data_IF_869844138077
#
_entry.id   IF_869844138077
#
_cell.length_a   1.000
_cell.length_b   1.000
_cell.length_c   1.000
_cell.angle_alpha   90.00
_cell.angle_beta   90.00
_cell.angle_gamma   90.00
#
_symmetry.space_group_name_H-M   'P 1'
#
loop_
_entity.id
_entity.type
_entity.pdbx_description
1 polymer ?
#
# COMPACT_ATOMS: atom_id res chain seq x y z
N UNK A 1 -18.86 -31.31 7.97
CA UNK A 1 -18.39 -31.23 6.45
C UNK A 1 -19.09 -30.11 5.46
N UNK A 2 -17.88 -28.77 5.67
CA UNK A 2 -18.69 -27.47 5.00
C UNK A 2 -18.83 -27.60 3.23
N UNK A 3 -17.57 -28.48 2.90
CA UNK A 3 -17.56 -28.15 1.40
C UNK A 3 -18.10 -28.59 0.66
N UNK A 4 -19.33 -29.87 0.71
CA UNK A 4 -20.66 -30.29 0.17
C UNK A 4 -21.35 -28.61 -0.14
N UNK A 5 -21.84 -28.24 0.97
CA UNK A 5 -22.44 -27.14 0.79
C UNK A 5 -22.62 -25.86 0.78
N UNK A 6 -20.70 -25.30 0.86
CA UNK A 6 -20.60 -24.43 0.34
C UNK A 6 -20.10 -24.65 -1.36
N UNK A 7 -19.92 -26.25 -1.71
CA UNK A 7 -19.88 -26.38 -3.47
C UNK A 7 -21.62 -25.89 -4.11
N UNK A 8 -22.36 -26.58 -3.33
CA UNK A 8 -24.00 -26.50 -3.89
C UNK A 8 -24.23 -24.71 -3.74
N UNK A 9 -23.72 -24.16 -2.42
CA UNK A 9 -24.24 -22.93 -2.82
C UNK A 9 -23.82 -21.96 -3.65
N UNK A 10 -22.07 -22.02 -3.90
CA UNK A 10 -21.02 -21.79 -4.92
C UNK A 10 -21.37 -22.07 -6.24
N UNK A 11 -22.10 -23.07 -6.92
CA UNK A 11 -22.55 -23.69 -8.19
C UNK A 11 -24.15 -23.01 -8.56
N UNK A 12 -24.34 -23.17 -7.16
CA UNK A 12 -26.30 -22.42 -7.37
C UNK A 12 -26.59 -21.19 -7.62
N UNK A 13 -25.63 -20.21 -7.09
CA UNK A 13 -25.79 -18.63 -6.64
C UNK A 13 -24.50 -17.74 -7.62
N UNK A 14 -23.79 -18.45 -8.32
CA UNK A 14 -22.61 -17.68 -9.02
C UNK A 14 -22.38 -18.55 -10.45
N UNK A 15 -22.05 -17.52 -11.05
CA UNK A 15 -22.00 -18.66 -12.67
C UNK A 15 -20.46 -18.95 -13.11
N UNK A 16 -19.54 -18.45 -12.12
CA UNK A 16 -18.57 -18.58 -12.03
C UNK A 16 -18.20 -16.97 -13.17
N UNK A 17 -16.26 -16.85 -13.03
CA UNK A 17 -15.50 -15.71 -13.47
C UNK A 17 -16.01 -15.93 -14.89
N UNK A 18 -16.24 -14.94 -15.67
CA UNK A 18 -16.39 -14.62 -17.33
C UNK A 18 -15.06 -15.17 -17.68
N UNK A 19 -15.26 -15.38 -19.08
CA UNK A 19 -14.14 -15.95 -19.68
C UNK A 19 -13.28 -15.17 -20.41
N UNK A 20 -13.30 -14.12 -20.45
CA UNK A 20 -12.38 -12.85 -20.49
C UNK A 20 -11.21 -12.96 -19.12
N UNK A 21 -11.92 -12.29 -18.32
CA UNK A 21 -10.97 -12.64 -16.69
C UNK A 21 -9.95 -13.72 -16.65
N UNK A 22 -11.29 -15.11 -17.13
CA UNK A 22 -10.53 -16.58 -17.09
C UNK A 22 -8.99 -16.51 -17.99
N UNK A 23 -9.30 -15.73 -19.43
CA UNK A 23 -7.99 -16.12 -20.07
C UNK A 23 -7.25 -14.78 -19.66
N UNK A 24 -7.19 -13.47 -18.95
CA UNK A 24 -6.49 -13.01 -18.70
C UNK A 24 -5.37 -13.11 -17.55
N UNK A 25 -6.07 -14.45 -16.49
CA UNK A 25 -5.25 -14.80 -15.57
C UNK A 25 -4.71 -15.94 -16.16
N UNK A 26 -4.97 -16.45 -16.81
CA UNK A 26 -4.25 -17.52 -17.80
C UNK A 26 -2.90 -17.19 -17.79
N UNK A 27 -3.33 -15.81 -18.27
CA UNK A 27 -1.51 -15.19 -19.25
C UNK A 27 -0.99 -14.56 -18.23
N UNK A 28 -1.05 -14.68 -17.49
CA UNK A 28 -0.35 -14.20 -16.48
C UNK A 28 0.88 -15.31 -15.77
N UNK A 29 0.20 -16.92 -16.08
CA UNK A 29 1.16 -17.44 -16.11
C UNK A 29 2.33 -17.98 -16.87
N UNK A 30 2.17 -17.24 -18.49
CA UNK A 30 2.75 -17.71 -19.28
C UNK A 30 4.32 -16.66 -18.71
N UNK A 31 5.56 -17.09 -19.77
CA UNK A 31 6.61 -16.67 -19.31
C UNK A 31 6.82 -15.05 -19.61
N UNK A 32 6.10 -14.78 -20.65
CA UNK A 32 6.03 -13.22 -20.57
C UNK A 32 5.00 -12.62 -19.94
N UNK A 33 3.64 -13.18 -18.89
CA UNK A 33 3.43 -12.65 -18.13
C UNK A 33 4.10 -12.52 -16.42
N UNK A 34 4.55 -13.82 -16.48
CA UNK A 34 5.87 -13.41 -15.39
C UNK A 34 7.05 -12.84 -15.28
N UNK A 35 7.63 -12.42 -16.51
CA UNK A 35 8.24 -11.03 -16.55
C UNK A 35 7.73 -9.90 -16.52
N UNK A 36 6.26 -9.68 -16.94
CA UNK A 36 5.83 -8.30 -16.84
C UNK A 36 5.47 -8.28 -15.27
N UNK A 37 5.14 -9.20 -14.72
CA UNK A 37 4.31 -9.34 -13.34
C UNK A 37 5.78 -8.68 -12.32
N UNK A 38 7.21 -9.42 -12.70
CA UNK A 38 8.34 -9.03 -11.78
C UNK A 38 8.89 -7.92 -11.86
N UNK A 39 8.40 -6.84 -13.26
CA UNK A 39 9.05 -5.81 -13.78
C UNK A 39 7.93 -5.26 -12.70
N UNK A 40 6.92 -5.07 -12.78
CA UNK A 40 5.89 -4.47 -11.99
C UNK A 40 5.88 -4.34 -10.71
N UNK A 41 6.22 -5.19 -9.85
CA UNK A 41 6.32 -5.93 -8.44
C UNK A 41 8.07 -4.75 -8.39
N UNK A 42 8.82 -4.64 -8.94
CA UNK A 42 10.10 -4.44 -8.97
C UNK A 42 9.98 -2.77 -8.55
N UNK A 43 9.19 -2.37 -9.56
CA UNK A 43 8.98 -0.91 -9.58
C UNK A 43 7.96 -0.85 -8.55
N UNK A 44 7.08 -1.15 -8.15
CA UNK A 44 6.42 -0.74 -6.42
C UNK A 44 7.47 -0.92 -5.50
N UNK A 45 8.47 -2.24 -5.40
CA UNK A 45 9.37 -2.52 -4.32
C UNK A 45 10.15 -0.87 -4.14
N UNK A 46 10.76 -0.93 -5.65
CA UNK A 46 11.86 0.31 -5.28
C UNK A 46 11.04 1.46 -4.75
N UNK A 47 9.85 1.79 -5.39
CA UNK A 47 8.57 3.22 -4.72
C UNK A 47 8.98 3.32 -3.02
N UNK A 48 8.67 1.75 -2.38
CA UNK A 48 8.18 1.48 -1.12
C UNK A 48 9.78 1.95 -0.88
N UNK A 49 10.92 0.96 -1.02
CA UNK A 49 12.18 1.58 -0.45
C UNK A 49 12.46 2.97 -0.37
N UNK A 50 12.18 3.57 -1.59
CA UNK A 50 12.30 5.55 -1.78
C UNK A 50 11.45 5.53 -0.70
N UNK A 51 10.53 5.31 -0.52
CA UNK A 51 9.39 6.25 0.91
C UNK A 51 10.34 5.72 2.22
N UNK A 52 10.28 4.72 2.31
CA UNK A 52 10.94 4.06 3.66
C UNK A 52 12.58 4.75 3.69
N UNK A 53 13.42 4.55 3.08
CA UNK A 53 14.31 5.14 3.38
C UNK A 53 14.51 6.44 3.41
N UNK A 54 13.55 7.02 2.68
CA UNK A 54 13.36 8.68 2.66
C UNK A 54 12.58 9.54 4.34
N UNK A 55 11.73 8.10 4.83
CA UNK A 55 11.19 8.55 6.03
C UNK A 55 12.36 8.13 7.27
N UNK A 56 13.05 7.04 6.72
CA UNK A 56 14.33 6.96 8.06
C UNK A 56 15.06 7.91 8.43
N UNK A 57 15.32 8.49 6.94
CA UNK A 57 16.26 10.12 6.77
C UNK A 57 16.00 10.81 7.84
N UNK A 58 14.93 11.46 8.27
CA UNK A 58 14.50 12.39 9.02
C UNK A 58 13.88 11.68 10.33
N UNK A 59 14.49 10.51 11.30
CA UNK A 59 14.40 9.77 11.72
C UNK A 59 12.68 9.11 12.30
N UNK A 60 11.80 9.19 11.51
CA UNK A 60 10.44 8.95 11.84
C UNK A 60 10.65 7.25 11.79
N UNK A 61 9.99 6.29 12.37
CA UNK A 61 9.99 5.21 12.61
C UNK A 61 8.99 4.72 11.36
N UNK A 62 10.01 3.90 10.66
CA UNK A 62 9.11 3.17 9.55
C UNK A 62 9.44 1.94 9.49
N UNK A 63 7.81 1.04 9.18
CA UNK A 63 7.97 -0.69 8.95
C UNK A 63 7.20 -0.78 7.68
N UNK A 64 7.87 -2.16 7.33
CA UNK A 64 7.01 -2.41 6.09
C UNK A 64 8.02 -2.38 5.11
N UNK A 65 7.39 -2.39 3.68
CA UNK A 65 8.03 -2.06 2.57
C UNK A 65 9.27 -2.65 2.29
N UNK A 66 9.10 -4.05 2.34
CA UNK A 66 10.55 -5.08 2.26
C UNK A 66 9.85 -5.83 0.87
N UNK A 67 8.68 -6.67 1.50
CA UNK A 67 7.72 -7.81 0.73
C UNK A 67 6.80 -7.31 0.42
N UNK A 68 6.27 -6.36 1.10
CA UNK A 68 5.27 -5.72 0.10
C UNK A 68 5.05 -4.31 0.07
N UNK A 69 4.21 -3.53 -0.52
CA UNK A 69 4.23 -2.35 -0.86
C UNK A 69 3.51 -1.35 -0.13
N UNK A 70 3.70 -1.78 1.05
CA UNK A 70 2.77 -1.14 2.34
C UNK A 70 3.90 -0.59 3.45
N UNK A 71 3.55 0.92 3.87
CA UNK A 71 4.72 0.94 4.67
C UNK A 71 4.06 1.86 5.75
N UNK A 72 4.47 1.16 7.20
CA UNK A 72 3.13 1.80 7.98
C UNK A 72 4.62 2.76 8.80
N UNK A 73 3.98 3.85 8.98
CA UNK A 73 5.22 4.84 9.86
C UNK A 73 4.18 5.04 10.84
N UNK A 74 4.80 5.05 12.76
CA UNK A 74 4.97 5.65 13.71
C UNK A 74 4.13 7.17 13.55
N UNK A 75 3.04 7.84 14.03
CA UNK A 75 2.96 9.26 14.01
C UNK A 75 3.66 9.76 14.89
N UNK A 76 4.31 11.37 14.75
CA UNK A 76 5.08 11.99 15.86
C UNK A 76 4.10 12.28 16.72
N UNK A 77 5.26 12.43 18.37
CA UNK A 77 4.52 12.26 19.43
C UNK A 77 3.05 11.91 20.00
N UNK A 78 2.95 10.37 18.95
CA UNK A 78 1.87 9.54 19.43
C UNK A 78 0.37 10.58 18.99
N UNK A 79 0.23 11.72 18.08
CA UNK A 79 -0.94 12.46 17.21
C UNK A 79 -1.46 11.72 16.88
N UNK A 80 -2.67 11.83 16.86
CA UNK A 80 -3.78 11.10 16.45
C UNK A 80 -3.80 10.90 15.13
N UNK A 81 -3.96 9.77 14.76
CA UNK A 81 -3.85 8.97 12.97
C UNK A 81 -4.63 10.24 12.05
N UNK A 82 -6.18 10.84 12.55
CA UNK A 82 -6.48 11.78 11.60
C UNK A 82 -5.72 13.44 11.76
N UNK A 83 -5.58 13.15 12.85
CA UNK A 83 -4.77 14.70 13.21
C UNK A 83 -3.76 15.02 12.12
N UNK A 84 -2.87 13.61 11.92
CA UNK A 84 -1.53 13.34 10.89
C UNK A 84 -2.10 13.46 10.07
N UNK A 85 -3.48 12.70 9.42
CA UNK A 85 -3.70 12.84 8.05
C UNK A 85 -3.78 14.47 7.60
N UNK A 86 -5.02 15.07 8.27
CA UNK A 86 -5.20 16.42 8.52
C UNK A 86 -3.72 17.48 7.68
N UNK A 87 -2.63 16.94 9.05
CA UNK A 87 -1.32 17.56 8.62
C UNK A 87 -0.62 17.50 7.39
N UNK A 88 -0.57 15.83 6.59
CA UNK A 88 -0.35 15.93 5.90
C UNK A 88 -0.33 16.47 4.12
N UNK A 89 -2.22 16.21 4.56
CA UNK A 89 -2.96 17.13 3.52
C UNK A 89 -2.32 18.14 3.36
N UNK A 90 -2.38 19.00 4.66
CA UNK A 90 -2.24 20.89 4.61
C UNK A 90 -0.61 21.48 4.43
N UNK A 91 -0.10 20.39 4.72
CA UNK A 91 1.78 20.94 4.70
C UNK A 91 2.14 20.64 3.61
N UNK A 92 1.52 19.41 3.31
CA UNK A 92 2.68 18.83 2.47
C UNK A 92 1.87 18.12 0.96
N UNK A 93 0.72 18.33 1.18
CA UNK A 93 -0.17 17.62 0.02
C UNK A 93 -0.27 16.18 -0.38
N UNK A 94 0.21 15.20 0.70
CA UNK A 94 0.25 13.63 1.05
C UNK A 94 -1.34 13.34 1.42
N UNK A 95 -1.65 12.75 0.92
CA UNK A 95 -2.73 11.54 1.16
C UNK A 95 -2.42 10.03 1.26
N UNK A 96 -2.86 9.72 2.62
CA UNK A 96 -2.60 8.39 3.25
C UNK A 96 -3.56 7.83 3.71
N UNK A 97 -3.15 6.58 4.68
CA UNK A 97 -4.33 5.83 5.67
C UNK A 97 -4.11 6.28 6.99
N UNK A 98 -4.80 6.90 7.76
CA UNK A 98 -4.83 6.75 9.24
C UNK A 98 -5.30 5.84 9.66
N UNK A 99 -4.12 5.34 10.24
CA UNK A 99 -3.97 3.83 11.29
C UNK A 99 -5.37 3.28 11.97
N UNK A 100 -6.14 4.13 12.27
CA UNK A 100 -7.34 4.09 12.97
C UNK A 100 -8.69 3.35 11.84
N UNK A 101 -8.82 3.95 10.40
CA UNK A 101 -9.51 2.98 9.85
C UNK A 101 -9.31 1.45 9.60
N UNK A 102 -7.78 1.05 10.46
CA UNK A 102 -7.70 -0.04 10.54
C UNK A 102 -7.91 -1.10 12.06
N UNK A 103 -8.68 -0.37 12.36
CA UNK A 103 -9.14 -0.51 13.77
C UNK A 103 -8.33 0.08 15.33
N UNK A 104 -8.53 -0.58 16.15
CA UNK A 104 -8.00 0.59 17.68
C UNK A 104 -6.42 0.34 17.79
N UNK A 105 -6.10 -1.01 17.15
CA UNK A 105 -4.52 -1.00 17.21
C UNK A 105 -3.98 -0.36 16.24
N UNK A 106 -4.53 0.59 15.57
CA UNK A 106 -4.25 1.22 14.18
C UNK A 106 -3.53 2.42 14.80
N UNK A 107 -4.02 2.97 15.66
CA UNK A 107 -3.82 4.27 16.37
C UNK A 107 -2.94 4.69 16.38
N UNK A 108 -1.74 5.90 16.35
CA UNK A 108 -0.78 6.12 16.25
C UNK A 108 -0.01 5.82 15.08
N UNK A 109 -0.75 5.06 14.51
CA UNK A 109 0.40 4.86 12.79
C UNK A 109 -0.66 5.34 12.02
N UNK A 110 0.01 5.13 11.02
CA UNK A 110 -0.44 6.12 9.42
C UNK A 110 0.09 5.34 7.80
N UNK A 111 -0.36 4.89 6.98
CA UNK A 111 -0.18 3.96 5.94
C UNK A 111 0.27 4.83 4.73
N UNK A 112 1.06 4.38 4.23
CA UNK A 112 1.48 4.63 2.97
C UNK A 112 1.63 3.72 2.18
N UNK A 113 1.57 3.63 0.66
CA UNK A 113 1.42 2.81 -0.22
C UNK A 113 2.36 3.60 -1.71
N UNK A 114 2.90 2.46 -1.98
CA UNK A 114 4.23 2.52 -3.02
C UNK A 114 3.54 2.50 -4.95
N UNK A 115 2.01 1.99 -4.70
CA UNK A 115 1.64 2.27 -5.63
C UNK A 115 1.82 3.17 -7.26
N UNK A 116 2.21 4.29 -6.68
CA UNK A 116 2.26 5.70 -7.14
C UNK A 116 3.42 5.63 -8.60
N UNK A 117 3.09 6.45 -9.24
CA UNK A 117 4.19 6.90 -10.19
C UNK A 117 5.60 6.96 -9.30
N UNK A 118 6.95 7.15 -9.94
CA UNK A 118 8.31 6.70 -9.41
C UNK A 118 8.31 8.75 -8.93
N UNK A 119 8.21 9.67 -10.13
CA UNK A 119 9.27 10.82 -9.81
C UNK A 119 7.65 11.76 -8.81
N UNK A 120 6.83 11.38 -8.84
CA UNK A 120 5.66 12.11 -7.84
C UNK A 120 5.85 11.13 -6.07
N UNK A 121 6.53 9.79 -6.38
CA UNK A 121 6.88 9.06 -4.79
C UNK A 121 8.13 9.90 -4.79
N UNK A 122 9.57 9.69 -5.13
CA UNK A 122 10.23 10.80 -5.20
C UNK A 122 10.13 12.41 -4.62
N UNK A 123 8.63 13.41 -4.93
CA UNK A 123 8.92 14.53 -4.83
C UNK A 123 7.55 14.91 -3.38
N UNK A 124 7.20 13.29 -2.93
CA UNK A 124 6.35 13.45 -1.69
C UNK A 124 7.55 13.32 -1.14
N UNK A 125 8.11 12.17 -0.72
CA UNK A 125 9.52 12.23 -0.37
C UNK A 125 9.57 13.58 0.40
N UNK A 126 10.32 14.29 -0.78
CA UNK A 126 11.37 15.39 -0.48
C UNK A 126 10.05 16.59 0.14
N UNK A 127 9.24 16.81 -0.50
CA UNK A 127 8.01 17.68 0.09
C UNK A 127 8.03 17.14 2.31
N UNK A 128 7.77 15.78 2.28
CA UNK A 128 7.51 15.32 3.20
C UNK A 128 8.91 15.76 4.32
N UNK A 129 10.32 15.74 3.34
CA UNK A 129 11.76 15.94 4.39
C UNK A 129 12.07 17.04 4.47
N UNK A 130 11.06 18.43 3.55
CA UNK A 130 11.40 19.82 3.75
C UNK A 130 11.03 20.80 4.57
N UNK A 131 9.29 19.99 4.69
CA UNK A 131 8.30 20.59 5.10
C UNK A 131 7.46 20.20 5.92
N UNK A 132 7.59 19.32 6.63
CA UNK A 132 7.28 17.97 7.83
C UNK A 132 7.81 18.23 8.68
N UNK A 133 7.66 19.23 9.75
CA UNK A 133 8.32 19.16 10.92
C UNK A 133 7.91 18.25 12.18
N UNK A 134 8.69 16.99 12.05
CA UNK A 134 7.85 16.25 13.48
C UNK A 134 8.67 16.60 14.80
#
# INVERSE_FOLDING_TARGET
ALNPQWNRRHTTKFNGTAYIVQRGADAVFSPEGQQQVKEMIGYYMENARIIREGLQAIGVKAFGGVNAPYIWLQTPDNMPSWDFFDKLLNDVHIVGTPGAGFGPCGEGYFRLTSFGNREKTIEAVERIRNNLKF
#
